data_IF_116988948167
#
_entry.id   IF_116988948167
#
_cell.length_a   1.000
_cell.length_b   1.000
_cell.length_c   1.000
_cell.angle_alpha   90.00
_cell.angle_beta   90.00
_cell.angle_gamma   90.00
#
_symmetry.space_group_name_H-M   'P 1'
#
loop_
_entity.id
_entity.type
_entity.pdbx_description
1 polymer ?
#
# COMPACT_ATOMS: atom_id res chain seq x y z
N UNK A 1 -37.15 19.87 -31.70
CA UNK A 1 -37.47 19.03 -31.61
C UNK A 1 -36.23 18.62 -30.15
N UNK A 2 -36.87 18.86 -29.14
CA UNK A 2 -36.34 19.14 -28.09
C UNK A 2 -36.68 18.20 -27.16
N UNK A 3 -37.47 16.86 -27.72
CA UNK A 3 -38.10 16.24 -26.62
C UNK A 3 -37.59 14.59 -26.40
N UNK A 4 -36.53 14.44 -26.32
CA UNK A 4 -35.73 13.07 -25.62
C UNK A 4 -34.45 13.28 -25.37
N UNK A 5 -34.23 14.32 -24.31
CA UNK A 5 -33.14 14.15 -23.91
C UNK A 5 -33.19 13.53 -22.71
N UNK A 6 -32.49 12.27 -22.78
CA UNK A 6 -32.82 11.48 -21.56
C UNK A 6 -31.25 12.00 -20.27
N UNK A 7 -31.50 12.84 -19.41
CA UNK A 7 -30.92 12.96 -18.26
C UNK A 7 -30.09 11.49 -17.68
N UNK A 8 -28.71 11.75 -18.13
CA UNK A 8 -27.97 10.52 -17.61
C UNK A 8 -26.78 10.55 -16.88
N UNK A 9 -26.81 11.78 -16.43
CA UNK A 9 -25.79 12.18 -15.28
C UNK A 9 -26.70 12.09 -13.47
N UNK A 10 -26.29 11.55 -12.64
CA UNK A 10 -26.37 10.85 -11.81
C UNK A 10 -25.32 11.72 -10.65
N UNK A 11 -26.09 12.06 -9.10
CA UNK A 11 -25.17 12.66 -8.21
C UNK A 11 -25.30 11.67 -7.37
N UNK A 12 -23.88 11.17 -6.35
CA UNK A 12 -24.02 10.24 -5.54
C UNK A 12 -24.03 11.10 -4.65
N UNK A 13 -24.87 11.12 -3.34
CA UNK A 13 -25.16 11.62 -2.02
C UNK A 13 -23.43 11.27 -1.30
N UNK A 14 -22.65 10.04 -1.41
CA UNK A 14 -22.72 9.45 -0.39
C UNK A 14 -20.63 9.76 -0.69
N UNK A 15 -20.92 9.75 -1.86
CA UNK A 15 -19.35 10.43 -2.11
C UNK A 15 -19.61 11.63 -2.95
N UNK A 16 -20.10 12.35 -3.13
CA UNK A 16 -20.24 13.39 -3.38
C UNK A 16 -19.62 13.70 -5.23
N UNK A 17 -20.05 12.93 -5.95
CA UNK A 17 -19.20 12.54 -7.16
C UNK A 17 -20.77 12.56 -7.96
N UNK A 18 -20.37 13.01 -9.57
CA UNK A 18 -21.31 12.82 -10.23
C UNK A 18 -20.80 11.60 -11.49
N UNK A 19 -21.53 10.78 -11.78
CA UNK A 19 -21.08 10.24 -13.01
C UNK A 19 -22.17 10.09 -14.27
N UNK A 20 -21.34 10.02 -15.27
CA UNK A 20 -22.14 10.42 -16.81
C UNK A 20 -22.49 8.84 -17.69
N UNK A 21 -23.69 8.13 -17.65
CA UNK A 21 -23.65 7.00 -18.23
C UNK A 21 -23.83 6.99 -19.54
N UNK A 22 -23.35 7.97 -20.51
CA UNK A 22 -23.61 8.04 -21.86
C UNK A 22 -22.27 8.58 -22.36
N UNK A 23 -21.93 9.61 -22.66
CA UNK A 23 -20.46 9.97 -23.61
C UNK A 23 -19.60 9.68 -23.00
N UNK A 24 -19.07 10.23 -21.54
CA UNK A 24 -17.98 10.18 -20.64
C UNK A 24 -17.54 9.29 -19.84
N UNK A 25 -18.40 8.19 -19.16
CA UNK A 25 -18.26 7.61 -18.19
C UNK A 25 -17.59 7.82 -17.45
N UNK A 26 -17.35 8.51 -16.77
CA UNK A 26 -16.62 9.05 -15.98
C UNK A 26 -17.30 9.49 -14.48
N UNK A 27 -16.33 9.34 -13.60
CA UNK A 27 -16.88 9.95 -12.30
C UNK A 27 -16.55 11.56 -12.51
N UNK A 28 -17.03 12.68 -11.44
CA UNK A 28 -16.50 13.81 -11.51
C UNK A 28 -16.90 14.25 -10.13
N UNK A 29 -16.32 14.76 -9.75
CA UNK A 29 -16.08 15.88 -8.42
C UNK A 29 -16.87 17.71 -8.91
N UNK A 30 -16.72 17.81 -7.85
CA UNK A 30 -17.49 19.75 -8.31
C UNK A 30 -16.23 20.50 -8.84
N UNK A 31 -14.70 20.15 -8.74
CA UNK A 31 -14.07 21.34 -9.73
C UNK A 31 -14.00 20.18 -10.59
N UNK A 32 -14.09 18.85 -10.87
CA UNK A 32 -13.80 18.56 -12.25
C UNK A 32 -15.15 18.83 -13.16
N UNK A 33 -16.57 19.18 -12.44
CA UNK A 33 -17.48 19.83 -13.04
C UNK A 33 -17.25 20.58 -13.83
N UNK A 34 -16.98 22.13 -12.93
CA UNK A 34 -16.60 23.76 -12.91
C UNK A 34 -15.33 23.61 -14.05
N UNK A 35 -14.38 22.88 -13.93
CA UNK A 35 -13.43 22.52 -15.16
C UNK A 35 -13.91 22.41 -16.01
N UNK A 36 -14.59 21.59 -16.62
CA UNK A 36 -15.02 20.94 -18.17
C UNK A 36 -15.54 21.84 -18.34
N UNK A 37 -16.59 22.44 -17.89
CA UNK A 37 -17.65 23.52 -18.08
C UNK A 37 -17.03 25.14 -18.29
N UNK A 38 -15.94 25.09 -17.84
CA UNK A 38 -15.16 26.34 -17.88
C UNK A 38 -14.05 26.08 -19.60
N UNK A 39 -14.05 24.58 -20.08
CA UNK A 39 -13.32 24.83 -20.62
C UNK A 39 -14.22 24.84 -22.15
N UNK A 40 -15.18 23.66 -21.67
CA UNK A 40 -16.13 24.27 -23.10
C UNK A 40 -16.30 25.78 -23.23
N UNK A 41 -16.35 26.78 -22.23
CA UNK A 41 -16.74 27.84 -22.92
C UNK A 41 -15.11 28.44 -23.26
N UNK A 42 -14.31 27.94 -23.44
CA UNK A 42 -12.80 28.85 -24.24
C UNK A 42 -12.27 29.33 -22.86
N UNK A 43 -12.81 29.38 -21.50
CA UNK A 43 -12.28 30.18 -20.39
C UNK A 43 -10.67 29.50 -20.13
N UNK A 44 -9.39 30.54 -20.05
CA UNK A 44 -8.55 30.13 -19.50
C UNK A 44 -8.69 30.65 -17.53
N UNK A 45 -8.32 29.48 -17.44
CA UNK A 45 -8.09 29.12 -15.75
C UNK A 45 -7.03 28.65 -14.97
N UNK A 46 -6.77 28.89 -13.71
CA UNK A 46 -6.19 27.96 -13.15
C UNK A 46 -6.67 27.58 -11.70
N UNK A 47 -6.58 26.14 -11.27
CA UNK A 47 -6.99 25.79 -9.97
C UNK A 47 -7.61 26.82 -8.89
N UNK A 48 -6.75 27.81 -8.49
CA UNK A 48 -6.89 28.55 -7.65
C UNK A 48 -8.69 29.22 -8.10
N UNK A 49 -8.48 29.35 -9.21
CA UNK A 49 -9.87 30.32 -9.32
C UNK A 49 -11.02 29.61 -9.64
N UNK A 50 -11.30 28.05 -9.69
CA UNK A 50 -12.34 27.16 -9.45
C UNK A 50 -12.56 27.39 -7.83
N UNK A 51 -11.26 27.07 -6.98
CA UNK A 51 -11.90 27.26 -5.50
C UNK A 51 -12.34 28.85 -5.45
N UNK A 52 -11.89 29.84 -5.40
CA UNK A 52 -12.51 31.04 -5.47
C UNK A 52 -13.63 31.02 -6.12
N UNK A 53 -14.35 30.63 -7.30
CA UNK A 53 -15.67 30.30 -7.63
C UNK A 53 -16.59 29.60 -6.46
N UNK A 54 -16.26 28.82 -6.19
CA UNK A 54 -17.22 27.76 -5.20
C UNK A 54 -16.85 28.48 -4.07
N UNK A 55 -16.13 29.24 -3.64
CA UNK A 55 -16.20 30.37 -2.22
C UNK A 55 -17.15 30.86 -2.37
N UNK A 56 -17.36 32.20 -3.63
CA UNK A 56 -18.57 32.74 -3.97
C UNK A 56 -19.63 32.33 -4.10
N UNK A 57 -20.01 31.35 -4.45
CA UNK A 57 -21.47 30.62 -4.82
C UNK A 57 -21.49 30.18 -3.56
N UNK A 58 -20.75 29.92 -2.63
CA UNK A 58 -21.19 28.95 -1.45
C UNK A 58 -21.51 30.68 -0.34
N UNK A 59 -21.07 31.27 -0.51
CA UNK A 59 -20.85 32.67 0.64
C UNK A 59 -19.91 32.36 1.42
N UNK A 60 -19.03 31.61 1.01
CA UNK A 60 -17.79 31.18 1.97
C UNK A 60 -16.64 32.80 2.11
N UNK A 61 -16.47 33.12 3.74
CA UNK A 61 -15.54 34.35 3.39
C UNK A 61 -14.00 33.41 3.22
N UNK A 62 -13.35 34.54 1.95
CA UNK A 62 -12.23 33.79 1.49
C UNK A 62 -10.97 34.40 2.70
N UNK A 63 -10.78 33.71 3.22
CA UNK A 63 -9.57 33.94 4.02
C UNK A 63 -8.84 33.82 2.78
N UNK A 64 -8.12 35.00 2.92
CA UNK A 64 -6.85 35.27 2.75
C UNK A 64 -5.32 34.93 3.24
N UNK A 65 -5.25 33.35 3.09
CA UNK A 65 -3.75 32.92 3.33
C UNK A 65 -3.06 33.78 2.37
N UNK A 66 -2.10 34.55 2.33
CA UNK A 66 -1.36 35.04 1.58
C UNK A 66 -0.28 33.82 1.89
N UNK A 67 -0.01 32.45 1.44
CA UNK A 67 0.97 31.93 1.19
C UNK A 67 2.05 32.64 0.80
N UNK A 68 2.47 33.05 2.39
CA UNK A 68 4.20 33.15 2.39
C UNK A 68 4.67 32.09 2.40
N UNK A 69 5.49 32.09 0.95
CA UNK A 69 6.66 30.82 0.47
C UNK A 69 7.04 30.30 2.31
N UNK A 70 6.55 29.31 2.49
CA UNK A 70 7.23 29.09 3.97
C UNK A 70 8.56 28.15 3.48
N UNK A 71 9.52 29.10 3.50
CA UNK A 71 11.01 28.37 3.44
C UNK A 71 11.37 28.03 4.76
N UNK A 72 10.21 27.36 5.69
CA UNK A 72 10.76 27.19 7.32
C UNK A 72 11.00 25.47 6.99
N UNK A 73 12.09 25.03 7.28
CA UNK A 73 12.27 23.29 7.31
C UNK A 73 11.44 22.60 8.49
N UNK A 74 10.62 23.38 9.22
CA UNK A 74 9.98 22.80 10.49
C UNK A 74 8.80 22.80 9.30
N UNK A 75 8.55 22.95 8.53
CA UNK A 75 6.68 22.88 8.46
C UNK A 75 6.20 21.79 8.10
N UNK A 76 7.13 20.73 8.24
CA UNK A 76 6.35 19.15 8.49
C UNK A 76 6.26 18.90 9.88
N UNK A 77 6.74 19.40 10.79
CA UNK A 77 6.68 18.83 12.33
C UNK A 77 5.51 19.36 12.50
N UNK A 78 4.69 20.85 12.35
CA UNK A 78 3.82 21.52 12.71
C UNK A 78 2.91 21.10 11.63
N UNK A 79 2.76 20.24 10.01
CA UNK A 79 2.05 19.59 9.95
C UNK A 79 2.06 18.01 10.48
N UNK A 80 2.80 17.36 11.06
CA UNK A 80 2.53 16.33 11.84
C UNK A 80 2.33 16.27 13.36
N UNK A 81 2.29 17.75 13.94
CA UNK A 81 1.85 18.31 15.43
C UNK A 81 -0.10 18.34 15.29
N UNK A 82 -0.19 18.70 14.29
CA UNK A 82 -1.96 18.33 13.88
C UNK A 82 -2.65 17.48 14.08
N UNK A 83 -1.44 16.27 13.85
CA UNK A 83 -1.26 14.69 14.11
C UNK A 83 -1.70 14.35 15.58
N UNK A 84 -2.44 14.03 15.85
CA UNK A 84 -2.82 13.62 17.13
C UNK A 84 -2.29 12.90 17.48
N UNK A 85 -0.97 12.80 17.98
CA UNK A 85 -0.35 11.55 18.47
C UNK A 85 -1.13 10.93 19.57
N UNK A 86 -2.38 11.04 20.21
CA UNK A 86 -2.84 9.74 20.87
C UNK A 86 -4.07 9.78 20.54
N UNK A 87 -4.30 9.71 18.95
CA UNK A 87 -4.99 8.77 18.11
C UNK A 87 -4.20 7.60 18.25
N UNK A 88 -4.40 6.35 19.18
CA UNK A 88 -3.57 4.96 19.42
C UNK A 88 -4.09 4.45 18.13
N UNK A 89 -2.68 4.24 17.33
CA UNK A 89 -3.27 3.33 16.30
C UNK A 89 -3.22 1.88 16.77
N UNK A 90 -4.45 1.47 17.57
CA UNK A 90 -4.71 0.64 18.22
C UNK A 90 -5.71 -0.88 17.46
N UNK A 91 -4.99 -1.57 16.40
CA UNK A 91 -6.01 -2.52 15.75
C UNK A 91 -6.80 -3.05 16.56
N UNK A 92 -8.06 -2.37 15.87
CA UNK A 92 -9.88 -2.63 16.73
C UNK A 92 -9.90 -3.87 16.33
N UNK A 93 -9.40 -4.69 15.71
CA UNK A 93 -10.19 -5.99 15.32
C UNK A 93 -9.76 -7.02 16.67
N UNK A 94 -10.43 -8.37 16.22
CA UNK A 94 -9.97 -9.39 17.04
C UNK A 94 -8.68 -9.60 17.15
N UNK A 95 -8.12 -9.99 18.74
CA UNK A 95 -6.63 -10.45 18.61
C UNK A 95 -7.41 -11.84 19.26
N UNK A 96 -6.07 -13.33 18.36
CA UNK A 96 -6.46 -14.85 18.58
C UNK A 96 -5.18 -14.84 20.26
N UNK A 97 -5.70 -15.88 21.11
CA UNK A 97 -4.47 -16.42 22.07
C UNK A 97 -3.43 -17.31 21.36
N UNK A 98 -2.21 -16.54 21.90
CA UNK A 98 -1.14 -17.42 21.18
C UNK A 98 -1.07 -18.55 21.07
N UNK A 99 -1.72 -19.37 22.03
CA UNK A 99 -1.23 -21.00 22.34
C UNK A 99 -1.96 -21.57 20.84
N UNK A 100 -2.75 -21.47 19.81
CA UNK A 100 -3.19 -21.92 18.78
C UNK A 100 -2.07 -22.18 17.84
N UNK A 101 -0.84 -20.98 18.50
CA UNK A 101 0.53 -21.46 17.54
C UNK A 101 1.40 -22.15 18.34
N UNK A 102 1.09 -23.46 19.62
CA UNK A 102 1.54 -24.38 19.33
C UNK A 102 1.14 -25.74 18.91
N UNK A 103 0.16 -25.63 18.43
CA UNK A 103 -0.97 -26.43 17.46
C UNK A 103 -0.07 -26.53 16.13
N UNK A 104 0.67 -25.53 15.50
CA UNK A 104 1.03 -25.09 14.36
C UNK A 104 2.60 -25.61 14.56
N UNK A 105 2.63 -26.82 13.91
CA UNK A 105 3.65 -27.60 13.67
C UNK A 105 5.16 -26.50 13.31
N UNK A 106 5.94 -26.15 13.94
CA UNK A 106 6.97 -25.45 13.50
C UNK A 106 7.81 -26.23 12.57
N UNK A 107 8.07 -25.86 11.54
CA UNK A 107 8.50 -26.44 10.72
C UNK A 107 9.00 -25.62 9.39
N UNK A 108 10.53 -25.61 9.21
CA UNK A 108 10.99 -24.97 7.95
C UNK A 108 10.73 -25.53 6.50
N UNK A 109 9.75 -24.92 5.62
CA UNK A 109 9.23 -25.80 4.79
C UNK A 109 10.27 -25.91 3.36
N UNK A 110 10.07 -26.67 2.85
CA UNK A 110 11.16 -26.62 1.91
C UNK A 110 10.71 -25.44 0.33
N UNK A 111 9.54 -25.24 0.59
CA UNK A 111 8.84 -24.35 0.01
C UNK A 111 9.37 -22.71 0.01
N UNK A 112 9.85 -22.32 1.46
CA UNK A 112 10.20 -21.51 1.73
C UNK A 112 11.91 -20.92 1.60
N UNK A 113 12.25 -22.39 1.99
CA UNK A 113 13.87 -22.54 1.94
C UNK A 113 13.97 -22.20 0.71
N UNK A 114 13.59 -23.08 -0.76
CA UNK A 114 14.01 -22.35 -2.18
C UNK A 114 13.65 -21.47 -2.57
N UNK A 115 12.34 -20.47 -2.44
CA UNK A 115 11.88 -18.81 -1.92
C UNK A 115 13.32 -18.26 -1.20
N UNK A 116 14.69 -18.61 -0.67
CA UNK A 116 15.58 -18.21 -0.41
C UNK A 116 15.72 -17.81 1.07
N UNK A 117 14.00 -17.85 1.87
CA UNK A 117 13.84 -17.97 3.21
C UNK A 117 14.55 -18.56 4.79
N UNK A 118 15.28 -18.01 5.11
CA UNK A 118 16.31 -18.58 6.07
C UNK A 118 15.35 -19.34 7.34
N UNK A 119 16.01 -20.48 8.25
CA UNK A 119 15.50 -21.32 8.85
C UNK A 119 15.57 -20.18 10.02
N UNK A 120 16.16 -19.53 10.54
CA UNK A 120 16.38 -18.62 11.48
C UNK A 120 15.39 -17.35 11.40
N UNK A 121 15.08 -16.77 9.79
CA UNK A 121 14.05 -16.18 9.98
C UNK A 121 12.37 -16.61 10.21
N UNK A 122 12.54 -17.67 9.54
CA UNK A 122 11.12 -18.66 9.85
C UNK A 122 11.14 -18.86 11.22
N UNK A 123 11.75 -19.47 12.08
CA UNK A 123 11.71 -19.19 13.67
C UNK A 123 11.56 -18.07 14.12
N UNK A 124 12.20 -17.19 13.80
CA UNK A 124 11.96 -15.66 14.43
C UNK A 124 10.86 -15.07 14.51
N UNK A 125 10.01 -15.14 12.94
CA UNK A 125 8.83 -14.21 12.52
C UNK A 125 7.38 -16.45 12.97
N UNK A 126 7.71 -17.05 13.84
CA UNK A 126 6.86 -18.06 13.99
C UNK A 126 6.32 -18.83 12.68
N UNK A 127 7.06 -19.11 11.87
CA UNK A 127 6.16 -19.76 10.71
C UNK A 127 6.04 -20.97 10.95
N UNK A 128 5.11 -21.32 10.54
CA UNK A 128 4.61 -23.01 10.85
C UNK A 128 3.95 -23.53 9.77
N UNK A 129 3.05 -24.87 10.07
CA UNK A 129 2.92 -25.77 9.03
C UNK A 129 1.07 -26.15 9.64
N UNK A 130 0.79 -26.21 9.08
CA UNK A 130 -0.91 -26.78 9.03
C UNK A 130 -1.05 -28.05 7.96
N UNK A 131 -0.61 -29.51 8.69
CA UNK A 131 -0.63 -30.58 7.63
C UNK A 131 -1.97 -30.73 6.94
N UNK A 132 -2.80 -30.46 8.01
CA UNK A 132 -4.54 -30.84 7.26
C UNK A 132 -4.98 -30.41 6.50
N UNK A 133 -4.53 -29.26 5.62
CA UNK A 133 -4.66 -28.67 4.57
C UNK A 133 -3.27 -28.34 3.83
N UNK A 134 -2.22 -28.74 4.05
CA UNK A 134 -1.34 -28.15 3.35
C UNK A 134 -0.51 -26.63 2.85
N UNK A 135 -0.83 -26.45 4.28
CA UNK A 135 -0.39 -25.13 4.14
C UNK A 135 0.59 -24.64 4.72
N UNK A 136 1.43 -23.71 4.69
CA UNK A 136 2.46 -22.75 5.24
C UNK A 136 1.45 -21.97 6.44
N UNK A 137 1.86 -21.57 7.66
CA UNK A 137 1.12 -20.86 8.55
C UNK A 137 2.20 -19.66 8.65
N UNK A 138 1.27 -18.55 8.50
CA UNK A 138 2.37 -16.66 8.71
C UNK A 138 1.55 -16.32 10.17
N UNK A 139 1.88 -15.97 10.99
CA UNK A 139 1.16 -15.18 12.22
C UNK A 139 1.60 -14.24 11.71
N UNK A 140 0.34 -13.09 11.93
CA UNK A 140 0.02 -11.47 11.97
C UNK A 140 0.14 -10.94 13.20
N UNK A 141 0.76 -10.19 13.42
CA UNK A 141 0.68 -9.41 15.21
C UNK A 141 0.29 -7.82 14.59
N UNK A 142 -0.47 -7.36 15.47
CA UNK A 142 -0.08 -5.85 15.35
C UNK A 142 1.00 -5.04 16.18
N UNK A 143 1.05 -3.75 16.20
CA UNK A 143 2.42 -3.23 16.58
C UNK A 143 2.63 -3.57 17.80
N UNK A 144 1.81 -3.73 18.74
CA UNK A 144 2.06 -4.16 20.16
C UNK A 144 2.20 -5.73 20.49
N UNK A 145 2.50 -6.79 19.07
CA UNK A 145 2.77 -8.57 19.38
C UNK A 145 1.08 -8.86 20.03
N UNK A 146 0.35 -8.83 20.01
CA UNK A 146 -0.68 -9.45 19.56
C UNK A 146 -0.81 -10.17 18.57
N UNK A 147 -1.30 -11.24 18.79
CA UNK A 147 -1.95 -12.21 17.47
C UNK A 147 -3.34 -11.63 16.99
N UNK A 148 -3.29 -10.72 15.57
CA UNK A 148 -4.52 -10.49 15.02
C UNK A 148 -5.05 -11.67 13.93
N UNK A 149 -3.67 -12.44 13.61
CA UNK A 149 -4.82 -13.42 13.18
C UNK A 149 -3.01 -14.61 12.21
N UNK A 150 -3.64 -15.35 11.45
CA UNK A 150 -2.94 -16.41 10.74
C UNK A 150 -2.79 -16.23 9.09
N UNK A 151 -2.18 -15.82 8.21
CA UNK A 151 -2.09 -15.99 6.79
C UNK A 151 -1.47 -17.44 6.89
N UNK A 152 -1.97 -18.36 5.79
CA UNK A 152 -1.65 -19.16 5.30
C UNK A 152 -1.17 -19.04 3.70
N UNK A 153 -0.24 -19.82 3.06
CA UNK A 153 0.33 -20.19 1.49
C UNK A 153 -0.39 -21.31 1.52
N UNK A 154 -1.31 -21.66 0.45
CA UNK A 154 -1.16 -22.87 -0.17
C UNK A 154 -0.15 -23.59 -0.81
N UNK A 155 -0.10 -25.02 -0.83
CA UNK A 155 0.91 -25.87 -1.17
C UNK A 155 0.15 -26.39 -2.29
N UNK A 156 -1.14 -26.76 -1.97
CA UNK A 156 -1.85 -27.54 -3.16
C UNK A 156 -2.82 -26.53 -3.98
N UNK A 157 -2.38 -26.27 -4.83
CA UNK A 157 -3.03 -25.44 -5.89
C UNK A 157 -3.73 -26.40 -6.85
N UNK A 158 -5.04 -26.46 -6.34
CA UNK A 158 -5.82 -27.99 -7.41
C UNK A 158 -6.49 -27.26 -8.83
N UNK A 159 -6.56 -25.73 -8.74
CA UNK A 159 -6.78 -24.92 -10.06
C UNK A 159 -6.13 -23.68 -10.25
N UNK A 160 -5.99 -22.66 -11.28
CA UNK A 160 -5.67 -21.17 -11.47
C UNK A 160 -6.39 -20.47 -10.08
N UNK A 161 -8.24 -20.75 -9.71
CA UNK A 161 -8.97 -19.73 -8.94
C UNK A 161 -8.38 -20.43 -7.41
N UNK A 162 -7.56 -21.33 -7.00
CA UNK A 162 -7.04 -21.15 -5.27
C UNK A 162 -6.18 -20.20 -5.25
N UNK A 163 -6.96 -19.62 -4.19
CA UNK A 163 -5.76 -18.19 -3.85
C UNK A 163 -4.85 -18.90 -3.37
N UNK A 164 -3.31 -18.24 -3.60
CA UNK A 164 -2.11 -18.45 -3.33
C UNK A 164 -2.26 -18.29 -1.84
N UNK A 165 -2.48 -17.35 -1.49
CA UNK A 165 -2.44 -16.82 0.21
C UNK A 165 -4.26 -16.72 0.98
N UNK A 166 -4.11 -17.26 1.85
CA UNK A 166 -5.48 -17.00 2.76
C UNK A 166 -5.21 -16.72 3.88
N UNK A 167 -6.53 -16.51 4.76
CA UNK A 167 -6.37 -16.72 6.36
C UNK A 167 -6.44 -18.20 6.68
N UNK A 168 -5.96 -18.53 7.61
CA UNK A 168 -6.12 -19.82 8.22
C UNK A 168 -7.48 -20.28 8.71
N UNK A 169 -8.71 -21.60 7.76
CA UNK A 169 -9.44 -21.35 8.97
C UNK A 169 -9.17 -23.22 8.98
N UNK A 170 -8.96 -23.08 10.40
CA UNK A 170 -8.98 -25.07 10.80
C UNK A 170 -10.02 -25.68 10.46
N UNK A 171 -9.96 -27.31 10.48
CA UNK A 171 -11.00 -28.33 10.05
C UNK A 171 -12.08 -28.10 11.00
N UNK A 172 -11.91 -28.01 12.22
CA UNK A 172 -12.80 -27.38 13.29
C UNK A 172 -13.58 -26.72 12.99
N UNK A 173 -13.37 -25.38 12.05
CA UNK A 173 -14.54 -24.21 11.86
C UNK A 173 -13.72 -22.90 12.37
N UNK A 174 -12.51 -23.34 12.82
CA UNK A 174 -11.80 -21.90 13.60
C UNK A 174 -11.41 -20.81 12.42
N UNK A 175 -11.74 -19.82 12.68
CA UNK A 175 -11.11 -18.75 11.47
C UNK A 175 -10.37 -17.38 12.05
N UNK A 176 -9.24 -17.54 11.64
CA UNK A 176 -7.99 -16.95 11.70
C UNK A 176 -7.73 -15.78 11.14
N UNK A 177 -9.27 -14.59 10.09
CA UNK A 177 -9.17 -13.58 10.15
C UNK A 177 -8.75 -12.18 10.75
N UNK A 178 -7.98 -11.60 9.90
CA UNK A 178 -8.12 -10.30 10.52
C UNK A 178 -8.09 -8.94 9.73
N UNK A 179 -8.26 -7.87 10.08
CA UNK A 179 -8.34 -6.61 8.96
C UNK A 179 -6.91 -6.19 8.42
N UNK A 180 -7.01 -6.75 7.24
CA UNK A 180 -5.60 -6.40 6.63
C UNK A 180 -5.40 -5.15 6.50
N UNK A 181 -6.02 -4.09 6.55
CA UNK A 181 -6.38 -2.65 6.09
C UNK A 181 -5.66 -2.00 7.73
N UNK A 182 -5.34 -2.22 9.00
CA UNK A 182 -5.24 -1.80 9.96
C UNK A 182 -4.53 -2.87 10.73
N UNK A 183 -3.20 -3.50 9.51
CA UNK A 183 -2.01 -4.16 9.90
C UNK A 183 -1.24 -4.04 8.82
N UNK A 184 0.46 -3.69 9.28
CA UNK A 184 1.43 -4.05 8.13
C UNK A 184 2.18 -5.48 8.88
N UNK A 185 2.40 -6.07 8.12
CA UNK A 185 3.22 -7.42 8.10
C UNK A 185 4.88 -7.04 8.56
N UNK A 186 5.41 -8.00 9.75
CA UNK A 186 6.66 -7.35 10.34
C UNK A 186 7.01 -6.03 10.75
N UNK A 187 5.78 -5.38 10.81
CA UNK A 187 6.16 -3.85 11.47
C UNK A 187 6.63 -3.90 13.30
N UNK A 188 5.60 -4.86 13.46
CA UNK A 188 5.83 -5.37 15.41
C UNK A 188 7.62 -5.51 15.08
N UNK A 189 8.26 -6.22 14.44
CA UNK A 189 9.86 -6.58 14.09
C UNK A 189 10.48 -5.72 14.30
N UNK A 190 10.13 -4.99 13.16
CA UNK A 190 10.85 -4.04 12.70
C UNK A 190 11.09 -2.60 12.74
N UNK A 191 10.19 -2.32 13.67
CA UNK A 191 10.08 -1.08 14.45
C UNK A 191 11.06 -0.09 14.92
N UNK A 192 11.97 -1.05 15.42
CA UNK A 192 12.95 -0.29 16.41
C UNK A 192 14.29 0.42 15.07
N UNK A 193 14.22 -0.71 13.90
CA UNK A 193 14.91 -0.23 12.99
C UNK A 193 14.18 0.85 12.14
N UNK A 194 13.11 0.63 11.41
CA UNK A 194 12.65 1.51 10.98
C UNK A 194 12.76 3.18 11.70
N UNK A 195 12.44 3.12 13.34
CA UNK A 195 12.47 4.78 13.73
C UNK A 195 14.18 4.83 13.92
N UNK A 196 15.27 4.14 13.62
CA UNK A 196 16.23 4.19 14.07
C UNK A 196 16.95 4.93 12.51
N UNK A 197 16.69 4.06 11.33
CA UNK A 197 16.74 4.23 10.28
C UNK A 197 16.14 5.35 9.08
N UNK A 198 14.93 6.27 9.88
CA UNK A 198 13.83 7.06 9.58
C UNK A 198 13.72 6.74 8.07
N UNK A 199 13.74 4.88 7.63
CA UNK A 199 13.50 4.74 6.42
C UNK A 199 12.33 3.18 6.39
N UNK A 200 11.23 3.09 5.44
CA UNK A 200 10.46 1.86 5.64
C UNK A 200 9.86 1.37 4.06
N UNK A 201 10.62 -0.20 4.04
CA UNK A 201 10.30 -0.21 2.90
C UNK A 201 8.99 -1.07 2.88
N UNK A 202 7.57 -0.86 1.82
CA UNK A 202 6.94 -1.54 1.47
C UNK A 202 6.62 -2.42 0.44
N UNK A 203 6.44 -3.65 1.00
CA UNK A 203 6.36 -5.11 0.28
C UNK A 203 4.82 -5.28 -0.45
N UNK A 204 4.64 -6.11 -1.51
CA UNK A 204 3.21 -6.64 -1.52
C UNK A 204 2.94 -7.74 -0.20
N UNK A 205 3.50 -8.42 -0.73
CA UNK A 205 3.36 -10.16 0.37
C UNK A 205 4.53 -10.45 1.57
N UNK A 206 4.58 -10.70 2.50
CA UNK A 206 4.85 -11.33 3.60
C UNK A 206 6.07 -12.08 3.48
N UNK A 207 6.19 -12.83 2.52
CA UNK A 207 7.13 -13.31 1.55
C UNK A 207 8.61 -12.65 1.33
N UNK A 208 8.20 -11.54 0.47
CA UNK A 208 9.81 -10.45 0.57
C UNK A 208 10.32 -9.80 1.99
N UNK A 209 9.31 -9.56 3.03
CA UNK A 209 9.60 -9.17 4.55
C UNK A 209 10.85 -10.58 4.80
N UNK A 210 10.08 -11.53 4.63
CA UNK A 210 11.29 -12.73 5.10
C UNK A 210 11.70 -12.78 4.46
N UNK A 211 12.19 -13.16 2.95
CA UNK A 211 13.44 -12.97 2.18
C UNK A 211 14.59 -11.82 2.46
N UNK A 212 13.72 -10.70 2.80
CA UNK A 212 14.43 -9.83 3.22
C UNK A 212 15.27 -9.68 4.66
N UNK A 213 14.59 -10.28 6.00
CA UNK A 213 15.12 -10.92 6.70
C UNK A 213 16.38 -11.82 6.84
N UNK A 214 16.15 -12.36 5.82
CA UNK A 214 17.27 -13.88 5.70
C UNK A 214 18.47 -13.14 4.94
N UNK A 215 18.21 -12.08 4.63
CA UNK A 215 19.23 -11.48 3.95
C UNK A 215 20.00 -10.37 5.15
N UNK A 216 19.11 -9.66 5.80
CA UNK A 216 19.19 -8.96 6.38
C UNK A 216 18.77 -9.07 7.56
N UNK A 217 18.88 -9.30 8.69
CA UNK A 217 18.04 -9.83 10.00
C UNK A 217 17.67 -8.33 11.19
N UNK A 218 18.71 -7.30 10.65
CA UNK A 218 18.25 -6.23 11.18
C UNK A 218 18.28 -5.05 10.01
N UNK A 219 16.18 -5.08 9.57
CA UNK A 219 15.66 -4.33 8.44
C UNK A 219 14.47 -3.86 8.45
N UNK A 220 14.30 -2.82 7.54
CA UNK A 220 13.17 -1.97 7.63
C UNK A 220 11.83 -2.24 6.64
N UNK A 221 11.42 -3.19 6.65
CA UNK A 221 10.94 -4.16 5.41
C UNK A 221 9.12 -4.38 6.05
N UNK A 222 8.22 -3.78 5.69
CA UNK A 222 6.83 -4.59 5.68
C UNK A 222 6.49 -4.44 4.87
N UNK A 223 5.18 -5.75 4.97
CA UNK A 223 4.26 -5.86 3.77
C UNK A 223 2.65 -5.57 4.56
N UNK A 224 1.86 -5.48 2.87
CA UNK A 224 0.69 -4.59 2.41
C UNK A 224 -0.33 -5.52 2.66
N UNK A 225 0.30 -6.76 2.53
CA UNK A 225 -0.95 -7.56 1.79
C UNK A 225 -1.51 -7.47 0.69
N UNK A 226 -1.02 -6.84 -0.32
CA UNK A 226 -1.26 -7.00 -1.45
C UNK A 226 -1.26 -5.50 -1.85
N UNK A 227 -1.35 -4.93 -2.82
CA UNK A 227 -0.77 -3.19 -3.33
C UNK A 227 -1.88 -1.99 -2.90
N UNK A 228 -2.80 -2.19 -1.90
CA UNK A 228 -3.46 -1.48 -1.48
C UNK A 228 -3.47 -0.58 -0.13
N UNK A 229 -2.85 0.34 -0.29
CA UNK A 229 -2.19 1.24 1.38
C UNK A 229 -3.50 2.16 1.47
N UNK A 230 -4.20 1.88 2.66
CA UNK A 230 -4.80 2.90 3.21
C UNK A 230 -4.63 4.08 3.91
N UNK A 231 -5.64 5.05 4.46
CA UNK A 231 -5.19 5.65 5.03
C UNK A 231 -4.71 5.89 6.40
N UNK A 232 -5.45 4.52 7.15
CA UNK A 232 -4.80 3.91 8.45
C UNK A 232 -3.40 3.36 8.24
N UNK A 233 -2.98 2.58 7.65
CA UNK A 233 -1.94 2.22 7.48
C UNK A 233 -0.42 3.40 6.96
N UNK A 234 -0.96 4.19 6.08
CA UNK A 234 -0.49 5.51 6.12
C UNK A 234 -0.21 6.33 7.13
N UNK A 235 -0.84 6.65 8.20
CA UNK A 235 -0.77 7.52 9.55
C UNK A 235 -0.23 6.66 10.47
N UNK A 236 -0.48 5.31 10.34
CA UNK A 236 0.68 4.34 11.10
C UNK A 236 2.25 4.46 10.39
N UNK A 237 2.73 4.47 9.48
CA UNK A 237 3.72 4.96 9.00
C UNK A 237 4.42 5.92 9.48
N UNK A 238 3.46 7.43 8.70
CA UNK A 238 3.96 8.80 9.50
C UNK A 238 4.31 8.68 10.76
N UNK A 239 3.79 8.14 11.74
CA UNK A 239 4.14 8.10 13.42
C UNK A 239 5.34 7.32 13.85
N UNK A 240 5.51 7.01 12.86
CA UNK A 240 6.91 6.19 13.05
C UNK A 240 8.36 7.16 12.94
N UNK A 241 7.91 8.33 12.33
CA UNK A 241 9.01 9.38 12.08
C UNK A 241 9.50 9.45 10.91
N UNK A 242 9.20 8.23 9.59
CA UNK A 242 9.94 7.88 8.90
C UNK A 242 10.13 9.33 8.10
N UNK A 243 11.22 9.60 7.29
CA UNK A 243 11.84 10.58 6.11
C UNK A 243 11.98 9.94 4.86
N UNK A 244 12.33 8.55 4.60
CA UNK A 244 12.00 8.26 3.44
C UNK A 244 11.03 6.96 3.18
N UNK A 245 10.18 6.50 2.50
CA UNK A 245 9.08 5.54 2.25
C UNK A 245 9.90 4.84 0.29
N UNK A 246 10.29 3.89 0.67
CA UNK A 246 10.70 3.01 -0.67
C UNK A 246 9.49 2.01 -0.69
N UNK A 247 9.19 2.12 -2.01
CA UNK A 247 8.15 0.99 -2.42
C UNK A 247 8.58 0.00 -3.64
N UNK A 248 8.14 -1.28 -2.91
CA UNK A 248 9.16 -2.54 -3.39
C UNK A 248 7.79 -3.65 -3.73
N UNK A 249 6.62 -2.98 -4.61
CA UNK A 249 5.79 -3.99 -5.56
C UNK A 249 6.35 -4.74 -6.35
N UNK A 250 5.61 -6.00 -6.68
CA UNK A 250 5.90 -7.05 -7.44
C UNK A 250 6.08 -6.08 -8.88
N UNK A 251 7.10 -7.29 -9.79
CA UNK A 251 6.79 -6.63 -11.41
C UNK A 251 6.05 -7.06 -11.93
N UNK A 252 4.90 -6.78 -12.45
CA UNK A 252 3.49 -7.19 -12.72
C UNK A 252 3.22 -6.62 -14.44
N UNK A 253 4.55 -6.77 -14.82
CA UNK A 253 4.23 -6.24 -16.40
C UNK A 253 5.79 -6.94 -17.20
N UNK A 254 5.70 -7.71 -18.14
CA UNK A 254 7.45 -8.48 -18.82
C UNK A 254 7.84 -6.79 -20.07
N UNK A 255 7.13 -6.13 -20.07
CA UNK A 255 7.85 -4.91 -21.08
C UNK A 255 7.24 -3.80 -20.55
N UNK A 256 8.39 -2.53 -21.47
CA UNK A 256 8.51 -1.46 -20.65
C UNK A 256 7.64 -0.46 -21.47
N UNK A 257 6.12 -1.02 -22.04
CA UNK A 257 5.16 -0.89 -23.16
C UNK A 257 5.19 1.13 -22.71
N UNK A 258 5.40 1.74 -23.33
CA UNK A 258 5.31 3.29 -23.49
C UNK A 258 4.56 3.62 -24.46
N UNK A 259 4.12 2.59 -25.54
CA UNK A 259 3.16 3.36 -26.74
C UNK A 259 1.87 2.67 -26.15
N UNK A 260 0.97 4.25 -26.42
CA UNK A 260 -0.14 4.33 -26.63
C UNK A 260 -1.35 3.82 -26.30
N UNK A 261 -1.51 1.97 -25.12
CA UNK A 261 -2.90 2.63 -24.75
C UNK A 261 -2.47 2.33 -23.24
N UNK A 262 -3.97 3.02 -22.43
CA UNK A 262 -3.81 3.74 -21.53
C UNK A 262 -3.99 2.29 -19.94
N UNK A 263 -3.56 1.27 -20.91
CA UNK A 263 -4.22 0.19 -19.70
C UNK A 263 -3.11 -0.93 -20.17
N UNK A 264 -1.62 -0.80 -20.59
CA UNK A 264 -0.70 -1.96 -20.59
C UNK A 264 -0.02 -2.02 -19.11
N UNK A 265 0.11 -3.30 -19.10
CA UNK A 265 0.85 -3.93 -17.09
C UNK A 265 1.33 -2.98 -16.59
N UNK A 266 2.65 -2.37 -18.09
CA UNK A 266 3.50 -0.77 -17.29
C UNK A 266 3.03 -0.09 -16.23
N UNK A 267 1.79 0.48 -17.49
CA UNK A 267 1.03 1.47 -16.85
C UNK A 267 0.07 1.28 -15.53
N UNK A 268 -0.20 0.19 -15.29
CA UNK A 268 -0.66 -0.44 -14.37
C UNK A 268 0.06 -0.63 -13.08
N UNK A 269 1.12 -1.03 -13.41
CA UNK A 269 2.47 -0.92 -12.17
C UNK A 269 2.89 0.67 -12.36
N UNK A 270 3.05 1.47 -12.74
CA UNK A 270 3.01 2.94 -12.64
C UNK A 270 2.02 3.53 -11.81
N UNK A 271 0.90 3.19 -12.06
CA UNK A 271 -0.21 3.59 -11.41
C UNK A 271 -0.34 3.14 -10.15
N UNK A 272 -0.25 2.32 -9.98
CA UNK A 272 0.04 1.57 -8.31
C UNK A 272 0.82 1.89 -7.58
N UNK A 273 1.94 2.42 -8.06
CA UNK A 273 3.42 3.23 -7.24
C UNK A 273 2.94 4.82 -6.66
N UNK A 274 2.48 4.67 -8.19
CA UNK A 274 2.06 6.87 -7.66
C UNK A 274 0.80 6.64 -6.71
N UNK A 275 0.15 5.81 -6.70
CA UNK A 275 -1.19 5.39 -5.96
C UNK A 275 -1.17 5.54 -4.25
N UNK A 276 0.22 4.71 -3.97
CA UNK A 276 0.91 4.47 -3.00
C UNK A 276 1.75 5.88 -2.40
N UNK A 277 2.77 6.19 -3.65
CA UNK A 277 3.41 7.82 -3.16
C UNK A 277 2.82 8.94 -3.02
N UNK A 278 1.63 9.33 -3.71
CA UNK A 278 0.59 10.28 -3.39
C UNK A 278 -0.14 9.81 -1.80
N UNK A 279 0.05 8.69 -1.33
CA UNK A 279 -0.19 9.26 0.34
C UNK A 279 0.40 9.45 1.11
N UNK A 280 1.82 9.81 0.77
CA UNK A 280 2.89 10.57 1.35
C UNK A 280 3.44 11.51 0.75
N UNK A 281 2.75 12.19 -0.40
CA UNK A 281 3.32 13.07 -0.53
C UNK A 281 2.76 14.80 0.34
N UNK A 282 4.35 15.35 0.29
CA UNK A 282 4.51 16.42 1.50
C UNK A 282 4.38 15.90 2.50
N UNK A 283 4.61 14.80 2.81
CA UNK A 283 4.53 14.65 4.22
C UNK A 283 6.31 14.02 4.53
N UNK A 284 6.86 12.73 3.42
CA UNK A 284 8.34 12.45 3.55
C UNK A 284 8.66 12.06 2.00
N UNK A 285 9.98 11.63 1.78
CA UNK A 285 10.89 11.43 0.54
C UNK A 285 9.91 10.23 0.17
N UNK A 286 10.03 9.98 -0.82
CA UNK A 286 9.57 8.55 -1.57
C UNK A 286 10.46 8.09 -2.78
N UNK A 287 10.74 6.90 -2.58
CA UNK A 287 11.21 5.96 -3.67
C UNK A 287 10.86 4.87 -4.17
N UNK A 288 11.16 4.25 -5.45
CA UNK A 288 10.62 3.16 -5.64
C UNK A 288 11.61 2.11 -6.16
N UNK A 289 11.80 1.11 -5.78
CA UNK A 289 12.79 -0.14 -5.79
C UNK A 289 12.44 -0.20 -7.44
N UNK A 290 12.42 0.40 -8.72
CA UNK A 290 12.49 0.23 -10.10
C UNK A 290 13.42 -0.35 -10.67
N UNK A 291 13.32 -1.58 -11.68
CA UNK A 291 14.09 -2.55 -12.32
C UNK A 291 14.25 -1.71 -13.45
N UNK A 292 15.45 -1.48 -14.18
CA UNK A 292 15.91 -0.51 -14.95
C UNK A 292 16.26 -1.65 -15.90
N UNK A 293 17.04 -2.73 -15.17
CA UNK A 293 18.14 -3.65 -16.24
C UNK A 293 17.55 -4.96 -16.52
N UNK A 294 16.27 -5.30 -16.35
CA UNK A 294 15.30 -6.53 -16.75
C UNK A 294 15.85 -7.36 -15.65
N UNK A 295 16.52 -7.22 -14.26
CA UNK A 295 17.55 -8.32 -13.75
C UNK A 295 15.89 -9.16 -13.18
N UNK A 296 14.67 -8.75 -12.57
CA UNK A 296 13.53 -9.40 -12.20
C UNK A 296 12.67 -10.31 -13.01
N UNK A 297 12.41 -11.22 -12.60
CA UNK A 297 11.08 -11.87 -13.62
C UNK A 297 9.09 -11.61 -13.63
N UNK A 298 8.77 -12.05 -14.66
CA UNK A 298 7.38 -11.34 -14.26
C UNK A 298 6.86 -11.64 -13.24
N UNK A 299 6.38 -10.62 -12.76
CA UNK A 299 5.70 -11.03 -11.00
C UNK A 299 6.48 -11.76 -9.99
N UNK A 300 7.85 -11.10 -9.97
CA UNK A 300 9.06 -11.60 -8.99
C UNK A 300 8.87 -10.26 -7.81
N UNK A 301 9.21 -10.28 -7.25
CA UNK A 301 9.35 -9.04 -5.88
C UNK A 301 10.89 -8.83 -6.37
N UNK A 302 11.01 -7.33 -5.53
CA UNK A 302 12.58 -7.33 -5.90
C UNK A 302 14.04 -8.00 -4.71
N UNK A 303 13.57 -8.91 -4.08
CA UNK A 303 14.17 -9.97 -2.85
C UNK A 303 13.95 -10.96 -3.62
N UNK A 304 13.05 -11.43 -4.82
CA UNK A 304 13.47 -12.86 -5.05
C UNK A 304 14.61 -13.24 -5.88
N UNK A 305 15.25 -12.44 -6.40
CA UNK A 305 16.74 -12.70 -6.81
C UNK A 305 17.58 -12.73 -6.26
N UNK A 306 17.43 -12.60 -4.99
CA UNK A 306 18.72 -12.76 -3.44
C UNK A 306 19.03 -11.24 -3.70
N UNK A 307 19.97 -11.28 -2.89
CA UNK A 307 20.75 -10.09 -1.95
C UNK A 307 21.81 -9.14 -3.11
N UNK A 308 22.31 -9.50 -3.97
CA UNK A 308 23.02 -9.10 -5.23
C UNK A 308 22.27 -8.21 -6.31
N UNK A 309 21.20 -8.56 -6.66
CA UNK A 309 19.92 -8.15 -6.91
C UNK A 309 19.14 -7.36 -6.44
N UNK A 310 18.64 -7.51 -5.49
CA UNK A 310 18.20 -6.53 -3.85
C UNK A 310 19.20 -5.35 -3.75
N UNK A 311 20.23 -5.32 -3.59
CA UNK A 311 21.62 -4.47 -3.62
C UNK A 311 21.44 -3.45 -4.89
N UNK A 312 21.32 -4.05 -5.35
CA UNK A 312 21.40 -2.78 -6.89
C UNK A 312 19.97 -2.59 -7.13
N UNK A 313 18.99 -3.05 -6.91
CA UNK A 313 17.70 -2.10 -6.80
C UNK A 313 17.56 -1.04 -5.72
N UNK A 314 17.91 -1.66 -4.33
CA UNK A 314 18.13 -0.48 -3.23
C UNK A 314 18.73 0.53 -3.87
N UNK A 315 20.55 0.69 -4.19
CA UNK A 315 20.63 1.58 -4.88
C UNK A 315 20.82 2.32 -5.58
N UNK A 316 20.40 1.96 -7.02
CA UNK A 316 19.72 2.45 -7.58
C UNK A 316 18.01 2.99 -7.91
N UNK A 317 17.68 2.81 -6.82
CA UNK A 317 15.96 3.18 -6.45
C UNK A 317 15.77 4.57 -6.73
N UNK A 318 14.62 5.02 -7.38
CA UNK A 318 13.97 6.64 -7.92
C UNK A 318 13.24 6.94 -7.07
N UNK A 319 13.39 8.13 -7.39
CA UNK A 319 12.51 8.94 -6.95
C UNK A 319 11.58 9.28 -7.25
N UNK A 320 10.11 8.82 -6.72
CA UNK A 320 8.59 8.93 -7.11
C UNK A 320 7.85 10.57 -6.94
N UNK A 321 7.49 11.13 -8.00
CA UNK A 321 6.73 12.71 -8.23
C UNK A 321 7.75 13.56 -7.62
N UNK A 322 8.32 14.45 -8.48
CA UNK A 322 8.78 15.78 -8.26
C UNK A 322 7.41 16.38 -8.78
#
# INVERSE_FOLDING_TARGET
DIESASYKLYFYLNTRTTFCFTECQKSRDIIDLISDRWKLEGREFRFGDILNYICDVCGINKVRTTLKQATNPLSWKNRLAVYNPTKNTHYLGKRYDKDILKFLKPYAHPAFLNDGISRETMEKFGIGFYPAKNQITIPVYDLNGGLVGIHCRNLTQKDKRTPKYIPLKTVSGLDYRFKQHEVLYGLNMNEPYIRYTKQIQLFESPKAVLQLDSMYPQNNAVAMFGMNLGKERRDMILELGVSEVIIGIDKDYIEHDYETDSQTPFTSYLHNVNKIANLFHGYCKVTVLYDKDDDLGYKDAPTDRGREIYEKLYHSRMKVGA
#
